data_IF_722223167694
#
_entry.id   IF_722223167694
#
_cell.length_a   1.000
_cell.length_b   1.000
_cell.length_c   1.000
_cell.angle_alpha   90.00
_cell.angle_beta   90.00
_cell.angle_gamma   90.00
#
_symmetry.space_group_name_H-M   'P 1'
#
loop_
_entity.id
_entity.type
_entity.pdbx_description
1 polymer ?
#
# COMPACT_ATOMS: atom_id res chain seq x y z
N UNK A 1 -36.60 -1.85 -22.01
CA UNK A 1 -35.46 -1.83 -22.93
C UNK A 1 -35.31 -3.27 -23.08
N UNK A 2 -35.49 -4.10 -23.53
CA UNK A 2 -35.69 -5.93 -23.15
C UNK A 2 -33.79 -5.92 -23.73
N UNK A 3 -33.31 -6.41 -22.70
CA UNK A 3 -31.85 -7.07 -22.77
C UNK A 3 -32.22 -8.41 -22.97
N UNK A 4 -31.58 -9.09 -23.67
CA UNK A 4 -31.18 -10.67 -23.93
C UNK A 4 -30.38 -11.42 -22.98
N UNK A 5 -30.75 -12.25 -22.35
CA UNK A 5 -29.75 -13.34 -21.56
C UNK A 5 -28.31 -13.85 -22.33
N UNK A 6 -28.46 -13.23 -23.93
CA UNK A 6 -27.26 -14.04 -24.01
C UNK A 6 -26.70 -12.56 -24.71
N UNK A 7 -27.09 -11.15 -24.20
CA UNK A 7 -26.33 -10.26 -24.33
C UNK A 7 -25.60 -10.27 -23.17
N UNK A 8 -26.45 -9.90 -21.77
CA UNK A 8 -25.89 -9.97 -20.71
C UNK A 8 -24.57 -11.18 -20.73
N UNK A 9 -24.36 -12.53 -20.99
CA UNK A 9 -23.24 -12.97 -20.80
C UNK A 9 -21.83 -12.59 -21.14
N UNK A 10 -22.14 -12.36 -22.36
CA UNK A 10 -21.37 -11.84 -23.55
C UNK A 10 -20.32 -10.84 -23.13
N UNK A 11 -21.53 -10.05 -22.30
CA UNK A 11 -20.66 -8.46 -21.91
C UNK A 11 -20.22 -8.91 -20.34
N UNK A 12 -20.51 -10.11 -19.48
CA UNK A 12 -20.05 -10.33 -18.70
C UNK A 12 -18.29 -11.48 -18.78
N UNK A 13 -18.77 -11.77 -20.04
CA UNK A 13 -17.33 -12.80 -20.85
C UNK A 13 -16.24 -11.72 -20.87
N UNK A 14 -16.73 -10.62 -21.28
CA UNK A 14 -15.68 -9.30 -21.68
C UNK A 14 -15.33 -8.87 -21.06
N UNK A 15 -15.94 -8.54 -19.69
CA UNK A 15 -15.50 -7.81 -18.28
C UNK A 15 -14.24 -8.72 -17.97
N UNK A 16 -14.59 -10.18 -18.05
CA UNK A 16 -13.59 -11.20 -17.38
C UNK A 16 -12.06 -11.11 -18.12
N UNK A 17 -12.57 -11.31 -19.78
CA UNK A 17 -11.55 -11.04 -20.76
C UNK A 17 -10.89 -9.85 -20.38
N UNK A 18 -11.52 -8.77 -20.61
CA UNK A 18 -10.37 -7.71 -20.18
C UNK A 18 -9.76 -7.48 -18.55
N UNK A 19 -10.29 -8.02 -17.55
CA UNK A 19 -9.80 -8.02 -16.05
C UNK A 19 -8.49 -9.19 -15.95
N UNK A 20 -8.64 -10.15 -17.22
CA UNK A 20 -7.22 -11.23 -17.51
C UNK A 20 -6.18 -10.87 -18.21
N UNK A 21 -6.88 -9.91 -18.88
CA UNK A 21 -5.83 -9.22 -19.83
C UNK A 21 -4.31 -8.44 -18.70
N UNK A 22 -4.54 -7.74 -17.40
CA UNK A 22 -4.10 -6.98 -16.96
C UNK A 22 -3.93 -7.30 -15.63
N UNK A 23 -3.73 -8.40 -15.62
CA UNK A 23 -3.49 -8.83 -14.29
C UNK A 23 -4.59 -8.06 -12.90
N UNK A 24 -5.15 -7.64 -12.61
CA UNK A 24 -6.05 -6.81 -11.68
C UNK A 24 -7.75 -7.20 -12.07
N UNK A 25 -7.97 -8.41 -11.36
CA UNK A 25 -9.18 -8.92 -11.19
C UNK A 25 -9.81 -8.16 -9.89
N UNK A 26 -10.86 -7.52 -10.63
CA UNK A 26 -12.08 -7.28 -9.24
C UNK A 26 -13.63 -8.37 -9.49
N UNK A 27 -13.54 -8.78 -8.16
CA UNK A 27 -14.41 -9.40 -8.33
C UNK A 27 -15.90 -8.76 -7.91
N UNK A 28 -17.49 -9.24 -7.81
CA UNK A 28 -18.47 -8.55 -7.58
C UNK A 28 -18.57 -7.47 -6.22
N UNK A 29 -17.59 -7.82 -4.94
CA UNK A 29 -17.81 -7.78 -4.08
C UNK A 29 -16.78 -6.16 -4.05
N UNK A 30 -15.72 -6.03 -4.94
CA UNK A 30 -14.98 -4.73 -5.16
C UNK A 30 -16.14 -3.86 -6.19
N UNK A 31 -16.95 -4.29 -7.23
CA UNK A 31 -17.94 -3.69 -7.90
C UNK A 31 -18.91 -2.77 -7.33
N UNK A 32 -19.38 -3.70 -6.01
CA UNK A 32 -20.08 -3.34 -5.10
C UNK A 32 -19.70 -1.95 -4.26
N UNK A 33 -18.81 -2.81 -4.12
CA UNK A 33 -17.63 -1.43 -2.78
C UNK A 33 -17.60 0.04 -3.97
N UNK A 34 -17.38 -0.06 -5.11
CA UNK A 34 -16.91 1.13 -5.92
C UNK A 34 -18.49 1.59 -6.23
N UNK A 35 -19.37 1.17 -5.91
CA UNK A 35 -20.94 1.47 -6.47
C UNK A 35 -21.56 2.23 -4.91
N UNK A 36 -21.18 1.45 -4.17
CA UNK A 36 -21.54 1.88 -2.37
C UNK A 36 -21.27 3.31 -2.33
N UNK A 37 -19.43 3.39 -2.17
CA UNK A 37 -18.91 5.05 -2.27
C UNK A 37 -19.10 5.72 -3.26
N UNK A 38 -19.81 5.49 -4.42
CA UNK A 38 -20.18 6.38 -5.94
C UNK A 38 -21.56 7.20 -5.06
N UNK A 39 -22.75 5.92 -4.33
CA UNK A 39 -24.02 6.38 -4.04
C UNK A 39 -23.78 6.91 -2.64
N UNK A 40 -22.79 6.91 -1.99
CA UNK A 40 -22.93 7.42 -0.28
C UNK A 40 -22.77 9.10 -0.21
N UNK A 41 -22.69 9.74 -1.42
CA UNK A 41 -22.06 10.90 -1.43
C UNK A 41 -20.82 11.80 -0.50
N UNK A 42 -20.14 10.48 -0.28
CA UNK A 42 -18.87 10.47 0.58
C UNK A 42 -17.46 10.16 -0.36
N UNK A 43 -17.97 9.82 -1.69
CA UNK A 43 -16.78 9.52 -2.39
C UNK A 43 -15.47 9.95 -2.27
N UNK A 44 -15.46 11.38 -2.14
CA UNK A 44 -14.29 12.20 -2.19
C UNK A 44 -12.95 11.80 -0.83
N UNK A 45 -13.54 11.02 0.37
CA UNK A 45 -12.71 10.29 1.55
C UNK A 45 -12.50 11.45 2.00
N UNK A 46 -13.19 12.52 2.19
CA UNK A 46 -12.78 14.07 3.16
C UNK A 46 -13.56 13.88 4.21
N UNK A 47 -14.30 12.99 4.85
CA UNK A 47 -15.38 12.78 5.56
C UNK A 47 -14.58 11.39 6.38
N UNK A 48 -15.02 11.01 7.69
CA UNK A 48 -14.61 9.98 8.27
C UNK A 48 -15.53 8.88 8.51
N UNK A 49 -16.33 9.09 7.89
CA UNK A 49 -17.25 7.79 7.20
C UNK A 49 -16.81 7.68 5.44
N UNK A 50 -18.07 6.18 5.47
CA UNK A 50 -17.95 6.40 3.67
C UNK A 50 -16.98 4.91 3.75
N UNK A 51 -16.81 4.27 2.61
CA UNK A 51 -16.11 3.21 2.11
C UNK A 51 -14.44 2.99 2.74
N UNK A 52 -13.40 4.10 2.76
CA UNK A 52 -12.66 4.61 2.71
C UNK A 52 -12.51 4.60 4.29
N UNK A 53 -13.14 5.62 5.19
CA UNK A 53 -13.36 4.84 6.54
C UNK A 53 -13.78 3.32 7.21
N UNK A 54 -14.91 2.87 6.61
CA UNK A 54 -14.97 1.80 6.80
C UNK A 54 -13.77 0.21 6.49
N UNK A 55 -12.95 0.33 5.16
CA UNK A 55 -11.76 0.02 5.13
C UNK A 55 -10.50 0.33 5.77
N UNK A 56 -10.80 1.56 6.37
CA UNK A 56 -9.44 1.92 7.31
C UNK A 56 -9.56 0.93 9.01
N UNK A 57 -10.81 0.84 9.54
CA UNK A 57 -11.13 0.04 9.90
C UNK A 57 -11.01 -1.13 10.00
N UNK A 58 -11.77 -1.76 9.32
CA UNK A 58 -11.41 -3.54 9.18
C UNK A 58 -9.74 -4.02 8.49
N UNK A 59 -9.22 -2.88 7.63
CA UNK A 59 -7.96 -3.09 7.68
C UNK A 59 -6.64 -2.79 8.99
N UNK A 60 -7.27 -2.13 10.05
CA UNK A 60 -6.52 -2.13 11.61
C UNK A 60 -6.97 -3.35 12.08
N UNK A 61 -8.05 -3.72 11.98
CA UNK A 61 -8.55 -5.14 12.59
C UNK A 61 -7.23 -6.21 12.05
N UNK A 62 -7.40 -6.47 10.81
CA UNK A 62 -6.65 -7.33 9.95
C UNK A 62 -5.22 -7.31 10.47
N UNK A 63 -4.88 -6.68 10.60
CA UNK A 63 -3.42 -6.17 10.78
C UNK A 63 -3.32 -6.05 12.08
N UNK A 64 -4.02 -6.29 13.11
CA UNK A 64 -3.96 -5.77 14.48
C UNK A 64 -3.62 -4.88 15.21
N UNK A 65 -3.25 -3.77 14.63
CA UNK A 65 -3.49 -2.58 15.17
C UNK A 65 -4.52 -1.84 14.82
N UNK A 66 -4.42 -0.57 16.57
CA UNK A 66 -5.23 0.53 16.76
C UNK A 66 -5.80 1.28 15.48
N UNK A 67 -5.20 1.78 14.38
CA UNK A 67 -5.18 2.22 13.22
C UNK A 67 -4.56 2.11 11.98
N UNK A 68 -5.21 2.52 10.96
CA UNK A 68 -4.73 2.45 10.06
C UNK A 68 -5.65 3.70 8.90
N UNK A 69 -4.29 4.01 8.22
CA UNK A 69 -4.42 5.50 7.37
C UNK A 69 -4.36 5.08 6.02
N UNK A 70 -5.40 4.62 5.21
CA UNK A 70 -5.27 4.82 3.73
C UNK A 70 -5.03 5.93 2.90
N UNK A 71 -4.08 5.81 2.01
CA UNK A 71 -3.31 6.50 0.87
C UNK A 71 -3.46 5.96 -0.29
N UNK A 72 -3.18 6.90 -1.32
CA UNK A 72 -3.63 7.13 -2.43
C UNK A 72 -2.23 6.13 -3.60
N UNK A 73 -0.99 6.30 -2.71
CA UNK A 73 0.19 5.50 -2.27
C UNK A 73 1.06 5.25 -1.69
N UNK A 74 1.55 3.93 -1.54
CA UNK A 74 2.94 3.72 -0.74
C UNK A 74 3.62 4.46 -0.31
N UNK A 75 3.96 5.16 -1.33
CA UNK A 75 5.65 5.85 -0.75
C UNK A 75 5.11 7.40 -0.09
N UNK A 76 3.41 7.96 0.10
CA UNK A 76 3.21 8.70 0.76
C UNK A 76 3.06 8.15 2.13
N UNK A 77 2.87 6.69 2.76
CA UNK A 77 2.95 6.31 3.71
C UNK A 77 4.44 6.15 4.58
N UNK A 78 5.57 6.24 3.39
CA UNK A 78 7.26 5.94 4.13
C UNK A 78 7.43 7.82 3.93
N UNK A 79 6.64 8.63 3.04
CA UNK A 79 7.16 10.41 4.19
C UNK A 79 6.87 10.40 4.92
N UNK A 80 4.87 10.32 5.36
CA UNK A 80 4.50 10.17 6.73
C UNK A 80 5.22 9.73 7.82
N UNK A 81 5.53 8.29 7.80
CA UNK A 81 6.47 7.87 9.09
C UNK A 81 7.53 7.71 8.97
N UNK A 82 8.76 8.74 7.88
CA UNK A 82 9.54 9.43 8.42
C UNK A 82 9.18 10.66 9.66
N UNK A 83 8.02 11.70 9.09
CA UNK A 83 7.37 13.05 9.97
C UNK A 83 7.16 12.23 10.78
N UNK A 84 6.89 11.07 11.31
CA UNK A 84 5.49 10.59 12.59
C UNK A 84 7.33 10.36 13.72
N UNK A 85 8.51 9.72 12.76
CA UNK A 85 9.49 9.14 13.79
C UNK A 85 10.54 10.66 13.94
N UNK A 86 9.92 11.46 13.68
CA UNK A 86 10.79 12.84 13.35
C UNK A 86 12.41 12.83 12.60
N UNK A 87 12.49 11.91 11.32
CA UNK A 87 13.89 12.02 10.87
C UNK A 87 14.19 13.40 10.99
N UNK A 88 15.27 13.80 10.79
CA UNK A 88 16.17 14.64 10.42
C UNK A 88 16.56 14.83 9.27
N UNK A 89 17.47 15.41 8.30
CA UNK A 89 18.86 15.52 7.59
C UNK A 89 19.64 15.22 8.75
N UNK A 90 20.78 13.84 8.03
CA UNK A 90 22.04 13.81 8.66
C UNK A 90 21.81 12.36 9.43
N UNK A 91 20.09 12.04 10.05
CA UNK A 91 19.85 10.81 10.45
C UNK A 91 20.08 9.74 9.50
N UNK A 92 20.63 8.83 10.08
CA UNK A 92 20.45 7.13 9.25
C UNK A 92 19.51 6.50 9.73
N UNK A 93 19.39 5.55 8.27
CA UNK A 93 17.92 4.43 7.90
C UNK A 93 18.53 3.25 7.70
N UNK A 94 18.96 2.22 8.02
CA UNK A 94 18.91 0.65 8.10
C UNK A 94 18.19 -0.15 7.23
N UNK A 95 18.38 -0.10 5.69
CA UNK A 95 18.00 -1.06 4.66
C UNK A 95 18.51 -2.23 4.11
N UNK A 96 17.54 -3.27 3.52
CA UNK A 96 18.18 -4.03 2.73
C UNK A 96 18.23 -3.84 1.63
N UNK A 97 19.29 -4.11 0.71
CA UNK A 97 19.60 -3.47 -0.40
C UNK A 97 18.69 -4.20 -1.78
N UNK A 98 17.93 -5.79 -1.26
CA UNK A 98 17.55 -6.08 -2.05
C UNK A 98 15.88 -5.67 -1.49
N UNK A 99 15.52 -4.42 -1.85
CA UNK A 99 14.00 -3.79 -1.95
C UNK A 99 13.78 -3.34 -2.89
N UNK A 100 12.30 -2.52 -3.18
CA UNK A 100 12.33 -1.69 -3.70
C UNK A 100 12.66 -0.26 -3.74
N UNK A 101 13.23 0.03 -4.82
CA UNK A 101 13.95 1.59 -4.95
C UNK A 101 12.96 2.73 -3.67
N UNK A 102 11.69 2.58 -3.71
CA UNK A 102 10.85 3.28 -3.15
C UNK A 102 11.40 3.64 -1.18
N UNK A 103 12.07 1.87 -0.65
CA UNK A 103 12.16 2.12 0.52
C UNK A 103 13.49 2.70 1.33
N UNK A 104 14.38 3.37 -0.19
CA UNK A 104 15.50 3.62 -0.14
C UNK A 104 15.45 5.15 -0.49
N UNK A 105 14.50 5.63 -1.43
CA UNK A 105 14.62 6.78 -1.76
C UNK A 105 14.21 8.03 -1.34
N UNK A 106 12.80 7.43 -0.43
CA UNK A 106 12.48 8.61 0.46
C UNK A 106 13.24 9.15 2.01
N UNK A 107 13.89 8.00 2.25
CA UNK A 107 14.95 8.66 2.95
C UNK A 107 16.14 9.63 2.73
N UNK A 108 16.57 9.42 1.76
CA UNK A 108 17.53 10.23 1.13
C UNK A 108 16.99 11.42 0.46
N UNK A 109 15.35 11.30 0.22
CA UNK A 109 14.19 13.11 0.34
C UNK A 109 14.49 13.56 1.34
N UNK A 110 14.62 13.10 2.42
CA UNK A 110 14.63 13.48 3.74
C UNK A 110 16.14 14.02 3.90
N UNK A 111 17.21 13.95 3.38
CA UNK A 111 18.38 14.26 3.61
C UNK A 111 18.86 12.96 4.52
N UNK A 112 18.58 12.07 4.97
CA UNK A 112 18.93 11.06 5.70
C UNK A 112 20.27 9.84 5.00
N UNK A 113 20.96 9.45 5.36
CA UNK A 113 21.75 8.25 5.07
C UNK A 113 21.34 7.18 5.22
N UNK A 114 21.38 6.57 4.06
CA UNK A 114 20.49 4.61 3.91
C UNK A 114 22.19 4.03 4.32
N UNK A 115 21.95 3.06 5.27
CA UNK A 115 22.51 1.73 5.46
C UNK A 115 22.47 0.54 4.65
N UNK A 116 23.11 -0.22 4.56
CA UNK A 116 22.62 -1.91 3.65
C UNK A 116 22.89 -2.47 4.71
N UNK A 117 22.37 -3.77 5.02
CA UNK A 117 22.48 -4.79 5.65
C UNK A 117 23.09 -5.66 4.44
N UNK A 118 23.41 -6.82 5.13
CA UNK A 118 23.64 -7.82 4.22
C UNK A 118 22.24 -8.55 4.13
N UNK A 119 22.02 -9.55 2.92
CA UNK A 119 20.73 -10.18 2.69
C UNK A 119 20.71 -11.44 2.66
N UNK A 120 19.79 -12.12 3.60
CA UNK A 120 19.65 -13.85 3.56
C UNK A 120 19.34 -14.37 1.82
N UNK A 121 20.22 -15.05 1.43
CA UNK A 121 20.19 -15.35 -0.17
C UNK A 121 18.82 -16.80 -0.57
N UNK A 122 18.66 -17.09 0.53
CA UNK A 122 17.24 -17.90 0.27
C UNK A 122 15.99 -17.28 0.73
N UNK A 123 16.09 -16.50 1.35
CA UNK A 123 14.95 -15.48 2.05
C UNK A 123 14.66 -14.18 1.23
N UNK A 124 15.54 -13.39 0.84
CA UNK A 124 15.77 -12.53 0.37
C UNK A 124 15.88 -11.07 1.20
N UNK A 125 15.56 -11.76 2.33
CA UNK A 125 15.51 -10.52 3.06
C UNK A 125 16.48 -10.41 3.86
N UNK A 126 15.97 -9.27 5.19
CA UNK A 126 17.81 -8.76 5.83
C UNK A 126 18.21 -9.89 6.93
N UNK A 127 19.13 -9.49 6.29
CA UNK A 127 20.89 -10.80 7.46
C UNK A 127 20.52 -10.27 8.96
N UNK A 128 19.96 -10.39 9.90
CA UNK A 128 19.70 -9.98 10.62
C UNK A 128 20.76 -9.52 11.71
N UNK A 129 21.57 -10.46 11.84
CA UNK A 129 23.19 -10.50 11.90
C UNK A 129 23.93 -9.48 11.37
N UNK A 130 23.68 -8.93 10.49
CA UNK A 130 24.69 -7.38 9.71
C UNK A 130 23.88 -6.33 10.79
N UNK A 131 22.80 -6.10 11.27
CA UNK A 131 22.41 -5.14 11.85
C UNK A 131 22.96 -4.12 12.49
N UNK A 132 23.62 -5.04 13.84
CA UNK A 132 24.56 -4.32 15.17
C UNK A 132 25.14 -3.47 15.08
N UNK A 133 26.11 -4.10 13.86
CA UNK A 133 27.08 -3.50 13.02
C UNK A 133 27.15 -2.31 12.22
N UNK A 134 25.68 -2.07 11.96
CA UNK A 134 25.46 -0.99 11.40
C UNK A 134 25.37 0.61 12.14
N UNK A 135 24.51 0.03 13.22
CA UNK A 135 24.17 0.80 14.52
C UNK A 135 25.30 1.68 14.70
N UNK A 136 25.23 3.26 14.63
CA UNK A 136 26.25 4.45 15.36
C UNK A 136 25.58 5.23 16.19
N UNK A 137 26.35 5.93 17.13
CA UNK A 137 26.01 6.39 18.15
C UNK A 137 25.15 7.77 17.31
N UNK A 138 24.28 8.22 17.99
CA UNK A 138 23.13 9.35 17.22
C UNK A 138 23.98 11.32 17.83
#
# INVERSE_FOLDING_TARGET
MFRTRKQARIEDDLVEIIQNALATRFGIEEIEAVIRAMRSGHASGLTSDGEGARFAREFARSCGVEFALPLNVACNALSIAARLVDLKPGDEIISNPITYIATAIYALRHDATVRFTETEPETLNVDESSIEALITPS
#
